data_IF_610551045734
#
_entry.id   IF_610551045734
#
_cell.length_a   1.000
_cell.length_b   1.000
_cell.length_c   1.000
_cell.angle_alpha   90.00
_cell.angle_beta   90.00
_cell.angle_gamma   90.00
#
_symmetry.space_group_name_H-M   'P 1'
#
loop_
_entity.id
_entity.type
_entity.pdbx_description
1 polymer ?
#
# COMPACT_ATOMS: atom_id res chain seq x y z
N UNK A 1 -2.89 -24.02 -63.78
CA UNK A 1 -3.10 -23.80 -62.46
C UNK A 1 -2.54 -22.91 -62.03
N UNK A 2 -2.87 -21.33 -61.42
CA UNK A 2 -1.35 -20.97 -60.77
C UNK A 2 -2.31 -21.01 -59.35
N UNK A 3 -0.49 -21.20 -58.50
CA UNK A 3 -0.66 -21.32 -57.33
C UNK A 3 -0.66 -20.34 -56.78
N UNK A 4 -2.01 -19.59 -55.66
CA UNK A 4 -2.08 -18.49 -54.59
C UNK A 4 -2.19 -18.65 -53.54
N UNK A 5 -0.71 -18.09 -52.88
CA UNK A 5 -0.10 -18.62 -51.57
C UNK A 5 -1.26 -17.94 -50.78
N UNK A 6 -1.53 -18.53 -49.74
CA UNK A 6 -2.48 -18.04 -48.68
C UNK A 6 -2.35 -16.92 -48.15
N UNK A 7 -2.87 -16.29 -48.19
CA UNK A 7 -3.22 -14.11 -47.24
C UNK A 7 -2.76 -14.73 -45.94
N UNK A 8 -1.56 -14.52 -45.30
CA UNK A 8 -0.80 -14.30 -44.01
C UNK A 8 -2.28 -13.77 -43.17
N UNK A 9 -3.15 -13.75 -43.15
CA UNK A 9 -3.94 -13.00 -41.74
C UNK A 9 -3.20 -12.36 -40.85
N UNK A 10 -3.33 -10.84 -41.20
CA UNK A 10 -3.02 -9.71 -39.97
C UNK A 10 -3.17 -10.88 -38.80
N UNK A 11 -2.16 -10.85 -37.52
CA UNK A 11 -2.79 -10.92 -36.54
C UNK A 11 -3.54 -9.42 -36.01
N UNK A 12 -4.41 -10.00 -35.85
CA UNK A 12 -6.11 -9.02 -35.41
C UNK A 12 -4.99 -8.25 -34.38
N UNK A 13 -4.92 -7.29 -33.84
CA UNK A 13 -4.46 -6.00 -33.13
C UNK A 13 -5.66 -6.27 -32.10
N UNK A 14 -5.22 -7.33 -30.76
CA UNK A 14 -6.28 -7.30 -30.10
C UNK A 14 -5.84 -5.94 -29.13
N UNK A 15 -6.85 -5.24 -28.34
CA UNK A 15 -7.03 -3.82 -27.77
C UNK A 15 -6.59 -4.30 -26.53
N UNK A 16 -6.04 -4.31 -25.71
CA UNK A 16 -5.80 -4.31 -24.25
C UNK A 16 -7.03 -3.70 -23.35
N UNK A 17 -7.89 -3.05 -23.74
CA UNK A 17 -9.07 -2.28 -23.34
C UNK A 17 -10.21 -3.53 -23.47
N UNK A 18 -10.37 -4.33 -24.60
CA UNK A 18 -10.74 -5.95 -24.23
C UNK A 18 -10.69 -6.90 -23.59
N UNK A 19 -9.26 -6.66 -22.63
CA UNK A 19 -9.09 -7.67 -21.43
C UNK A 19 -10.06 -7.38 -20.23
N UNK A 20 -10.94 -8.38 -20.16
CA UNK A 20 -11.88 -8.25 -19.06
C UNK A 20 -11.08 -7.58 -17.60
N UNK A 21 -9.74 -8.03 -16.96
CA UNK A 21 -9.25 -7.55 -16.01
C UNK A 21 -8.78 -5.64 -16.51
N UNK A 22 -8.91 -5.42 -17.74
CA UNK A 22 -8.16 -4.21 -17.69
C UNK A 22 -9.87 -3.17 -17.09
N UNK A 23 -10.85 -3.87 -17.80
CA UNK A 23 -12.15 -3.08 -17.46
C UNK A 23 -12.45 -3.26 -16.03
N UNK A 24 -12.13 -4.68 -15.06
CA UNK A 24 -12.61 -4.82 -13.99
C UNK A 24 -11.48 -3.49 -12.98
N UNK A 25 -9.86 -3.47 -13.49
CA UNK A 25 -9.32 -2.44 -13.18
C UNK A 25 -9.39 -0.95 -13.63
N UNK A 26 -9.92 -0.83 -14.75
CA UNK A 26 -10.80 0.63 -15.09
C UNK A 26 -12.10 1.21 -13.83
N UNK A 27 -12.88 -0.08 -13.73
CA UNK A 27 -13.55 0.08 -13.01
C UNK A 27 -13.39 0.25 -11.62
N UNK A 28 -12.62 -0.44 -10.96
CA UNK A 28 -12.05 -0.25 -9.17
C UNK A 28 -11.50 1.06 -9.46
N UNK A 29 -10.37 1.32 -10.20
CA UNK A 29 -9.62 2.30 -9.66
C UNK A 29 -9.35 3.26 -10.86
N UNK A 30 -10.26 3.75 -11.82
CA UNK A 30 -10.26 4.30 -12.70
C UNK A 30 -9.34 4.58 -13.76
N UNK A 31 -9.99 4.62 -15.13
CA UNK A 31 -9.51 4.00 -16.38
C UNK A 31 -8.13 4.51 -16.90
N UNK A 32 -8.04 5.96 -15.76
CA UNK A 32 -6.30 6.44 -16.28
C UNK A 32 -5.30 5.71 -15.61
N UNK A 33 -5.80 4.80 -14.26
CA UNK A 33 -4.61 4.47 -13.91
C UNK A 33 -4.52 2.90 -14.23
N UNK A 34 -5.79 2.37 -14.70
CA UNK A 34 -5.66 0.96 -15.29
C UNK A 34 -4.78 1.20 -16.60
N UNK A 35 -4.82 2.35 -17.21
CA UNK A 35 -4.10 2.58 -18.42
C UNK A 35 -2.48 2.67 -18.35
N UNK A 36 -1.96 3.45 -17.02
CA UNK A 36 -0.73 3.87 -16.70
C UNK A 36 -0.65 2.77 -16.25
N UNK A 37 -1.15 1.27 -15.63
CA UNK A 37 -0.33 -0.22 -15.18
C UNK A 37 -0.38 -0.76 -16.43
N UNK A 38 -0.79 -0.71 -17.51
CA UNK A 38 -0.34 -1.03 -19.41
C UNK A 38 0.61 -0.75 -19.65
N UNK A 39 0.57 0.73 -19.40
CA UNK A 39 1.99 1.68 -19.59
C UNK A 39 3.44 1.31 -19.15
N UNK A 40 3.02 0.71 -17.69
CA UNK A 40 4.65 0.33 -16.53
C UNK A 40 4.46 -1.10 -17.21
N UNK A 41 3.88 -1.47 -17.29
CA UNK A 41 4.21 -2.91 -17.28
C UNK A 41 4.71 -3.40 -19.26
N UNK A 42 4.19 -2.55 -19.80
CA UNK A 42 4.83 -2.93 -21.68
C UNK A 42 6.18 -1.89 -21.43
N UNK A 43 6.38 -1.04 -20.58
CA UNK A 43 7.39 -0.20 -20.37
C UNK A 43 8.64 -1.62 -19.66
N UNK A 44 7.99 -2.68 -19.18
CA UNK A 44 9.26 -3.12 -18.31
C UNK A 44 9.09 -4.75 -18.85
N UNK A 45 7.96 -4.86 -19.94
CA UNK A 45 7.95 -6.13 -20.31
C UNK A 45 7.63 -5.79 -21.97
N UNK A 46 8.95 -5.17 -22.65
CA UNK A 46 8.44 -4.91 -24.29
C UNK A 46 7.35 -6.38 -25.02
N UNK A 47 8.19 -7.21 -24.43
CA UNK A 47 7.60 -8.27 -25.48
C UNK A 47 6.81 -8.61 -24.79
N UNK A 48 5.55 -8.37 -23.92
CA UNK A 48 4.53 -8.73 -23.61
C UNK A 48 3.72 -8.42 -24.36
N UNK A 49 3.02 -9.86 -25.15
CA UNK A 49 1.60 -9.89 -26.00
C UNK A 49 0.42 -9.81 -25.02
N UNK A 50 -0.75 -9.34 -25.71
CA UNK A 50 -2.23 -9.29 -25.26
C UNK A 50 -2.42 -10.57 -24.16
N UNK A 51 -2.08 -12.17 -24.30
CA UNK A 51 -2.60 -12.43 -23.14
C UNK A 51 -1.41 -12.44 -22.05
N UNK A 52 -0.42 -12.31 -22.04
CA UNK A 52 0.89 -11.62 -20.79
C UNK A 52 0.59 -10.70 -19.98
N UNK A 53 -0.47 -9.36 -20.69
CA UNK A 53 -0.64 -8.24 -20.03
C UNK A 53 -2.34 -8.61 -19.60
N UNK A 54 -2.89 -9.38 -20.34
CA UNK A 54 -4.38 -10.09 -19.44
C UNK A 54 -4.05 -11.16 -18.29
N UNK A 55 -2.98 -12.10 -18.03
CA UNK A 55 -2.62 -12.55 -17.01
C UNK A 55 -2.56 -11.86 -15.85
N UNK A 56 -1.47 -10.68 -16.07
CA UNK A 56 -0.57 -9.89 -14.89
C UNK A 56 -1.67 -9.12 -14.58
N UNK A 57 -2.53 -8.22 -15.00
CA UNK A 57 -3.54 -7.39 -14.88
C UNK A 57 -4.88 -8.30 -14.36
N UNK A 58 -4.98 -9.94 -14.19
CA UNK A 58 -5.72 -10.49 -13.95
C UNK A 58 -5.14 -10.47 -12.08
N UNK A 59 -3.70 -11.11 -12.10
CA UNK A 59 -3.22 -11.35 -11.20
C UNK A 59 -3.02 -9.96 -10.11
N UNK A 60 -3.21 -8.74 -10.21
CA UNK A 60 -2.92 -7.06 -10.02
C UNK A 60 -4.63 -7.32 -9.67
N UNK A 61 -5.58 -7.45 -10.46
CA UNK A 61 -7.32 -7.05 -9.79
C UNK A 61 -7.83 -8.29 -9.14
N UNK A 62 -7.12 -9.36 -8.95
CA UNK A 62 -7.29 -10.55 -8.14
C UNK A 62 -6.58 -10.18 -6.41
N UNK A 63 -5.45 -10.10 -6.44
CA UNK A 63 -4.78 -9.63 -5.31
C UNK A 63 -5.40 -8.33 -4.68
N UNK A 64 -5.60 -7.01 -5.60
CA UNK A 64 -6.39 -5.56 -4.56
C UNK A 64 -7.87 -6.35 -4.34
N UNK A 65 -8.74 -6.82 -5.00
CA UNK A 65 -9.77 -7.69 -4.38
C UNK A 65 -9.80 -8.24 -3.00
N UNK A 66 -8.67 -9.50 -2.96
CA UNK A 66 -8.53 -9.79 -1.45
C UNK A 66 -8.54 -8.81 -0.70
N UNK A 67 -7.42 -7.83 -0.85
CA UNK A 67 -6.90 -6.41 0.29
C UNK A 67 -8.16 -5.59 0.11
N UNK A 68 -8.77 -5.17 -0.36
CA UNK A 68 -10.01 -4.90 -0.02
C UNK A 68 -10.91 -5.36 1.26
N UNK A 69 -11.30 -6.53 0.59
CA UNK A 69 -12.15 -7.16 1.55
C UNK A 69 -11.43 -7.83 2.85
N UNK A 70 -10.14 -7.92 2.64
CA UNK A 70 -9.32 -8.06 4.11
C UNK A 70 -9.61 -7.02 5.52
N UNK A 71 -9.64 -5.37 4.07
CA UNK A 71 -9.43 -4.70 4.94
C UNK A 71 -10.65 -3.98 5.44
N UNK A 72 -12.12 -4.00 4.46
CA UNK A 72 -13.24 -4.26 4.83
C UNK A 72 -13.88 -4.67 6.18
N UNK A 73 -13.02 -6.18 6.46
CA UNK A 73 -13.02 -6.94 8.02
C UNK A 73 -12.49 -6.52 8.96
N UNK A 74 -10.91 -6.35 8.59
CA UNK A 74 -10.17 -5.74 9.93
C UNK A 74 -11.19 -4.43 10.81
N UNK A 75 -11.56 -3.89 9.88
CA UNK A 75 -12.40 -2.88 10.55
C UNK A 75 -12.85 -2.71 10.86
N UNK A 76 -14.09 -3.61 10.95
CA UNK A 76 -14.93 -4.07 11.96
C UNK A 76 -14.06 -4.81 13.01
N UNK A 77 -13.45 -5.45 13.22
CA UNK A 77 -12.46 -6.49 14.44
C UNK A 77 -11.73 -5.05 15.15
N UNK A 78 -11.26 -3.95 14.32
CA UNK A 78 -10.16 -3.02 15.29
C UNK A 78 -11.40 -2.13 15.67
N UNK A 79 -12.78 -1.56 15.44
CA UNK A 79 -13.38 -0.85 15.98
C UNK A 79 -13.93 -1.75 17.52
N UNK A 80 -13.84 -2.99 17.29
CA UNK A 80 -14.31 -3.89 18.62
C UNK A 80 -13.46 -3.73 19.93
N UNK A 81 -11.64 -4.29 18.96
CA UNK A 81 -10.51 -4.59 20.43
C UNK A 81 -10.40 -3.32 20.49
N UNK A 82 -9.94 -2.07 19.90
CA UNK A 82 -8.98 -0.95 20.18
C UNK A 82 -10.19 0.06 21.43
N UNK A 83 -11.51 -0.35 21.35
CA UNK A 83 -12.30 0.28 22.10
C UNK A 83 -12.12 0.40 23.54
N UNK A 84 -11.94 -1.33 23.58
CA UNK A 84 -11.64 -1.56 25.19
C UNK A 84 -10.09 -1.56 25.57
N UNK A 85 -8.91 -1.59 24.39
CA UNK A 85 -7.84 -1.44 24.71
C UNK A 85 -7.08 0.32 25.05
N UNK A 86 -7.80 1.68 24.66
CA UNK A 86 -7.88 2.43 25.07
C UNK A 86 -7.53 3.04 26.35
N UNK A 87 -8.82 2.58 27.08
CA UNK A 87 -8.31 3.00 28.49
C UNK A 87 -7.24 2.48 29.31
N UNK A 88 -6.66 1.59 29.19
CA UNK A 88 -5.08 1.06 29.78
C UNK A 88 -4.37 1.97 28.82
N UNK A 89 -4.16 2.16 27.92
CA UNK A 89 -2.61 3.08 26.90
C UNK A 89 -2.60 4.40 27.47
N UNK A 90 -3.85 5.26 27.83
CA UNK A 90 -3.73 5.96 28.13
C UNK A 90 -3.26 6.53 30.05
N UNK A 91 -2.65 5.72 30.44
CA UNK A 91 -1.63 5.30 31.85
C UNK A 91 -0.21 5.59 31.67
N UNK A 92 0.47 5.27 30.07
CA UNK A 92 1.53 5.79 30.18
C UNK A 92 1.81 5.31 28.69
N UNK A 93 1.90 6.62 28.06
CA UNK A 93 2.01 7.36 26.68
C UNK A 93 3.57 6.93 26.44
N UNK A 94 3.72 6.30 25.38
CA UNK A 94 4.95 5.79 24.63
C UNK A 94 4.95 7.01 23.98
N UNK A 95 6.57 7.55 24.00
CA UNK A 95 7.16 8.43 23.70
C UNK A 95 7.72 8.65 21.80
N UNK A 96 8.21 9.68 21.39
CA UNK A 96 8.89 9.18 20.24
C UNK A 96 10.04 8.37 19.92
N UNK A 97 10.98 8.28 21.55
CA UNK A 97 11.69 7.76 21.74
C UNK A 97 12.13 5.93 21.07
N UNK A 98 10.54 5.68 22.33
CA UNK A 98 10.40 4.37 22.03
C UNK A 98 9.99 3.92 20.45
N UNK A 99 9.05 4.94 19.89
CA UNK A 99 8.87 4.72 18.82
C UNK A 99 10.03 4.69 17.76
N UNK A 100 10.88 5.32 17.57
CA UNK A 100 11.98 5.20 16.64
C UNK A 100 13.19 3.85 17.11
N UNK A 101 12.69 3.42 18.42
CA UNK A 101 13.55 2.09 18.75
C UNK A 101 12.74 0.95 17.94
N UNK A 102 11.33 0.83 18.46
CA UNK A 102 10.59 0.03 17.43
C UNK A 102 10.47 0.34 15.88
N UNK A 103 10.79 1.04 15.35
CA UNK A 103 10.78 1.37 14.08
C UNK A 103 12.20 0.69 13.43
N UNK A 104 13.30 1.08 13.63
CA UNK A 104 14.69 0.73 13.49
C UNK A 104 14.78 -0.88 14.27
N UNK A 105 14.42 -1.37 14.89
CA UNK A 105 14.58 -2.61 15.49
C UNK A 105 13.31 -3.55 14.12
N UNK A 106 12.41 -2.97 13.80
CA UNK A 106 11.98 -3.49 12.70
C UNK A 106 12.38 -3.63 11.47
N UNK A 107 12.88 -2.93 11.09
CA UNK A 107 12.94 -2.24 9.56
C UNK A 107 14.67 -2.30 9.44
N UNK A 108 14.99 -3.64 8.47
CA UNK A 108 16.42 -4.42 8.15
C UNK A 108 17.38 -4.08 7.47
N UNK A 109 16.87 -2.89 7.05
CA UNK A 109 17.97 -1.81 6.43
C UNK A 109 18.71 -0.50 7.53
N UNK A 110 19.73 -0.56 6.76
CA UNK A 110 20.41 0.39 7.65
C UNK A 110 19.95 2.05 8.15
N UNK A 111 18.87 1.81 8.92
CA UNK A 111 18.27 3.11 9.15
C UNK A 111 18.90 4.34 10.14
N UNK A 112 19.00 5.44 9.75
CA UNK A 112 19.04 6.90 10.23
C UNK A 112 18.63 7.08 11.40
N UNK A 113 19.01 6.19 12.59
CA UNK A 113 17.88 6.68 13.74
C UNK A 113 17.98 8.08 14.37
N UNK A 114 18.57 9.09 13.72
CA UNK A 114 18.75 10.68 14.05
C UNK A 114 17.55 11.21 13.44
N UNK A 115 17.73 10.52 11.61
CA UNK A 115 16.51 11.09 10.74
C UNK A 115 14.92 10.24 11.08
N UNK A 116 14.94 9.21 11.68
CA UNK A 116 13.61 8.85 11.72
C UNK A 116 13.31 9.31 13.32
N UNK A 117 14.21 9.79 14.17
CA UNK A 117 13.29 10.35 15.08
C UNK A 117 13.14 11.94 14.89
N UNK A 118 13.85 13.01 13.87
CA UNK A 118 13.71 13.75 13.71
C UNK A 118 12.60 13.73 12.72
N UNK A 119 12.03 13.01 11.79
CA UNK A 119 10.95 12.86 11.29
C UNK A 119 9.67 12.50 11.84
N UNK A 120 9.68 11.79 13.45
CA UNK A 120 8.55 11.77 13.95
C UNK A 120 8.51 12.94 14.88
N UNK A 121 9.13 13.16 15.62
CA UNK A 121 9.68 14.41 16.43
C UNK A 121 8.67 15.72 15.42
N UNK A 122 9.03 15.59 14.19
CA UNK A 122 8.88 17.12 13.74
C UNK A 122 6.93 16.56 13.15
N UNK A 123 6.80 15.94 13.18
CA UNK A 123 5.34 15.18 12.80
C UNK A 123 4.37 15.26 13.85
N UNK A 124 4.72 14.51 15.12
CA UNK A 124 3.98 14.82 16.17
C UNK A 124 3.56 16.35 16.93
N UNK A 125 4.91 17.09 16.55
CA UNK A 125 4.29 18.27 16.93
C UNK A 125 3.31 19.41 15.86
N UNK A 126 3.53 18.48 14.37
CA UNK A 126 2.49 19.26 13.54
C UNK A 126 1.03 18.75 13.38
N UNK A 127 0.09 19.58 12.43
CA UNK A 127 -0.99 19.12 12.49
C UNK A 127 -1.44 18.21 11.12
N UNK A 128 -0.46 17.79 10.60
CA UNK A 128 -0.69 17.23 8.95
C UNK A 128 -1.25 16.09 9.44
N UNK A 129 -2.26 15.86 8.54
CA UNK A 129 -3.30 14.83 8.54
C UNK A 129 -2.41 13.66 7.46
N UNK A 130 -2.73 12.32 8.10
CA UNK A 130 -1.95 11.07 7.38
C UNK A 130 -2.41 10.16 6.98
N UNK A 131 -4.31 10.54 6.54
CA UNK A 131 -4.70 10.13 6.09
C UNK A 131 -4.60 9.92 4.46
N UNK A 132 -4.14 11.33 3.68
CA UNK A 132 -4.60 11.37 2.30
C UNK A 132 -2.99 10.86 2.33
N UNK A 133 -2.63 10.78 0.75
CA UNK A 133 -1.62 9.65 -0.05
C UNK A 133 -0.44 11.04 -0.20
N UNK A 134 -0.49 11.96 -0.56
CA UNK A 134 0.08 13.27 -0.62
C UNK A 134 1.07 13.38 0.49
N UNK A 135 0.60 13.53 1.75
CA UNK A 135 1.09 13.70 3.51
C UNK A 135 2.04 12.11 3.13
N UNK A 136 1.47 11.41 3.06
CA UNK A 136 2.29 10.14 3.65
C UNK A 136 3.12 10.16 2.25
N UNK A 137 3.40 10.36 0.95
CA UNK A 137 4.17 10.50 0.45
C UNK A 137 5.73 11.25 0.53
N UNK A 138 5.11 12.62 1.35
CA UNK A 138 5.96 13.46 1.74
C UNK A 138 6.61 12.74 2.92
N UNK A 139 5.98 11.92 4.18
CA UNK A 139 6.95 11.23 4.67
C UNK A 139 7.41 10.19 4.35
N UNK A 140 7.14 9.34 3.66
CA UNK A 140 8.13 8.34 2.89
C UNK A 140 9.17 8.88 1.99
N UNK A 141 8.80 10.00 1.36
CA UNK A 141 10.36 10.58 1.45
C UNK A 141 11.52 10.59 2.03
N UNK A 142 11.02 11.24 3.56
CA UNK A 142 12.20 11.54 4.51
C UNK A 142 12.10 10.41 5.47
N UNK A 143 11.49 9.88 5.13
CA UNK A 143 11.94 8.22 5.82
C UNK A 143 12.75 7.35 4.80
N UNK A 144 12.95 7.34 3.65
CA UNK A 144 13.56 6.60 2.71
C UNK A 144 13.84 7.23 1.70
N UNK A 145 14.85 8.27 1.79
CA UNK A 145 15.36 9.07 0.57
C UNK A 145 16.07 8.46 -0.35
N UNK A 146 16.70 7.06 0.14
CA UNK A 146 17.57 6.21 -1.01
C UNK A 146 16.04 5.46 -1.75
N UNK A 147 14.97 5.53 -1.46
CA UNK A 147 13.70 4.63 -2.14
C UNK A 147 14.47 4.44 -3.54
N UNK A 148 13.51 3.66 -4.20
CA UNK A 148 13.50 3.15 -5.82
C UNK A 148 12.94 3.98 -6.38
N UNK A 149 13.55 4.74 -7.86
CA UNK A 149 13.30 5.86 -8.46
C UNK A 149 11.88 4.76 -9.29
N UNK A 150 11.24 5.57 -9.66
CA UNK A 150 9.83 4.72 -10.16
C UNK A 150 8.94 3.93 -10.11
N UNK A 151 7.46 3.43 -10.37
CA UNK A 151 6.70 2.89 -9.99
C UNK A 151 7.96 1.03 -9.05
N UNK A 152 6.72 0.06 -8.72
CA UNK A 152 7.11 -1.20 -8.43
C UNK A 152 5.86 -1.65 -9.57
N UNK A 153 6.42 -1.92 -10.54
CA UNK A 153 5.12 -3.06 -11.65
C UNK A 153 4.34 -3.96 -10.88
N UNK A 154 3.78 -4.49 -11.44
CA UNK A 154 3.01 -5.64 -11.21
C UNK A 154 3.79 -6.72 -11.76
N UNK A 155 3.99 -7.26 -10.72
CA UNK A 155 5.30 -9.11 -10.82
C UNK A 155 4.21 -10.04 -11.40
N UNK A 156 5.04 -10.76 -12.58
CA UNK A 156 4.40 -11.85 -13.44
C UNK A 156 4.41 -12.78 -12.99
N UNK A 157 6.10 -12.94 -11.27
CA UNK A 157 6.37 -14.21 -11.19
C UNK A 157 5.76 -14.68 -9.75
N UNK A 158 4.31 -13.54 -9.26
CA UNK A 158 3.78 -13.97 -8.45
C UNK A 158 4.24 -13.31 -6.65
N UNK A 159 4.86 -12.30 -6.47
CA UNK A 159 4.94 -11.65 -5.74
C UNK A 159 3.81 -11.72 -5.19
N UNK A 160 3.61 -11.30 -4.13
CA UNK A 160 2.09 -11.21 -2.94
C UNK A 160 2.05 -9.90 -3.37
N UNK A 161 2.94 -9.22 -3.90
CA UNK A 161 2.42 -7.42 -3.50
C UNK A 161 2.05 -6.67 -4.66
N UNK A 162 1.09 -5.44 -4.78
CA UNK A 162 0.85 -5.23 -5.40
C UNK A 162 1.55 -4.13 -6.36
N UNK A 163 0.86 -3.45 -7.72
CA UNK A 163 2.15 -2.65 -7.90
C UNK A 163 1.40 -1.54 -6.76
N UNK A 164 3.05 -0.21 -7.05
CA UNK A 164 2.72 0.57 -6.84
C UNK A 164 1.85 1.64 -6.71
N UNK A 165 1.44 1.61 -7.91
CA UNK A 165 0.16 2.18 -9.00
C UNK A 165 -1.10 2.24 -8.56
N UNK A 166 -1.29 0.69 -8.55
CA UNK A 166 -2.46 0.98 -7.87
C UNK A 166 -2.72 0.50 -6.32
N UNK A 167 -1.34 0.32 -5.78
CA UNK A 167 -1.59 0.34 -4.24
C UNK A 167 -2.09 1.92 -3.81
N UNK A 168 -1.21 2.83 -4.58
CA UNK A 168 -1.38 4.08 -4.08
C UNK A 168 -3.07 4.40 -4.69
N UNK A 169 -3.27 4.25 -5.64
CA UNK A 169 -5.04 4.28 -6.29
C UNK A 169 -6.01 3.95 -5.34
N UNK A 170 -5.81 3.09 -4.87
CA UNK A 170 -7.08 2.29 -3.99
C UNK A 170 -6.66 2.55 -2.28
N UNK A 171 -5.36 3.27 -1.95
CA UNK A 171 -5.18 3.81 -0.82
C UNK A 171 -5.73 5.17 -0.93
N UNK A 172 -5.87 5.87 -2.02
CA UNK A 172 -6.38 6.73 -2.21
C UNK A 172 -7.82 7.31 -2.19
N UNK A 173 -8.42 6.14 -2.86
CA UNK A 173 -9.96 5.95 -2.15
C UNK A 173 -10.33 5.74 -1.01
N UNK A 174 -9.43 4.54 -0.16
CA UNK A 174 -9.77 4.66 1.28
C UNK A 174 -9.48 5.75 2.07
N UNK A 175 -8.72 7.35 1.76
CA UNK A 175 -8.21 8.31 2.38
C UNK A 175 -9.85 8.81 3.04
N UNK A 176 -10.61 8.96 2.35
CA UNK A 176 -12.24 9.84 3.16
C UNK A 176 -12.73 8.52 4.34
N UNK A 177 -12.22 7.67 4.06
CA UNK A 177 -12.67 7.06 5.46
C UNK A 177 -11.41 6.75 6.49
N UNK A 178 -10.52 6.54 6.37
CA UNK A 178 -9.46 7.66 7.10
C UNK A 178 -9.07 8.84 7.94
N UNK A 179 -9.80 9.60 7.30
CA UNK A 179 -10.56 11.17 7.28
C UNK A 179 -11.23 10.98 8.64
N UNK A 180 -12.25 10.21 8.17
CA UNK A 180 -13.50 9.82 9.21
C UNK A 180 -12.62 9.26 10.50
N UNK A 181 -11.80 8.82 10.46
CA UNK A 181 -11.27 7.53 11.89
C UNK A 181 -10.37 8.30 12.27
N UNK A 182 -10.15 10.01 11.80
CA UNK A 182 -8.57 10.25 12.57
C UNK A 182 -9.24 10.60 14.06
N UNK A 183 -8.64 10.52 14.80
CA UNK A 183 -8.51 10.80 16.39
C UNK A 183 -9.36 9.32 17.47
N UNK A 184 -9.78 8.51 16.42
CA UNK A 184 -10.67 7.08 17.06
C UNK A 184 -9.20 6.29 17.40
N UNK A 185 -9.12 5.46 18.19
CA UNK A 185 -8.63 4.79 18.86
C UNK A 185 -8.03 3.84 17.34
N UNK A 186 -8.95 3.24 16.71
CA UNK A 186 -8.70 1.80 15.52
C UNK A 186 -7.89 2.80 14.70
N UNK A 187 -7.85 4.22 14.70
CA UNK A 187 -7.09 4.94 13.22
C UNK A 187 -5.56 4.84 13.19
N UNK A 188 -4.43 4.61 13.80
CA UNK A 188 -3.39 4.29 13.86
C UNK A 188 -3.20 2.78 13.10
N UNK A 189 -3.42 2.17 14.09
CA UNK A 189 -3.28 0.59 13.40
C UNK A 189 -4.36 0.38 12.08
N UNK A 190 -5.26 1.22 11.82
CA UNK A 190 -5.85 1.07 10.54
C UNK A 190 -5.13 1.30 9.64
N UNK A 191 -4.44 2.59 9.81
CA UNK A 191 -3.64 3.23 9.02
C UNK A 191 -2.13 2.62 8.58
N UNK A 192 -1.93 1.64 9.57
CA UNK A 192 -0.61 1.15 9.62
C UNK A 192 -1.19 0.14 8.97
N UNK A 193 -2.04 -1.10 8.74
CA UNK A 193 -2.47 -1.68 8.07
C UNK A 193 -2.53 -1.25 6.46
N UNK A 194 -3.85 -0.03 6.05
CA UNK A 194 -3.39 -0.22 4.90
C UNK A 194 -2.30 0.51 3.75
N UNK A 195 -1.42 1.27 4.60
CA UNK A 195 0.01 1.52 3.84
C UNK A 195 0.61 0.14 3.95
N UNK A 196 1.04 -0.81 4.81
CA UNK A 196 1.57 -2.29 4.88
C UNK A 196 0.16 -2.72 3.28
N UNK A 197 -0.70 -2.70 3.77
CA UNK A 197 -1.57 -3.49 2.87
C UNK A 197 -2.29 -3.20 1.41
N UNK A 198 -1.70 -1.74 0.92
CA UNK A 198 -1.73 -1.41 -0.34
C UNK A 198 -0.13 -0.96 -0.62
N UNK A 199 0.75 -1.02 -0.15
CA UNK A 199 1.54 -0.79 -0.30
C UNK A 199 1.63 0.09 -2.01
N UNK A 200 1.53 1.33 -0.98
CA UNK A 200 1.26 2.94 -2.10
C UNK A 200 2.55 3.11 -2.84
N UNK A 201 3.76 3.36 -2.09
CA UNK A 201 4.73 3.78 -2.24
C UNK A 201 6.08 2.33 -3.44
N UNK A 202 6.59 2.74 -3.83
CA UNK A 202 7.88 1.53 -4.60
C UNK A 202 8.43 0.50 -3.74
N UNK A 203 9.31 1.69 -2.65
CA UNK A 203 9.66 1.51 -1.48
C UNK A 203 9.70 2.28 0.08
N UNK A 204 9.70 1.71 0.65
CA UNK A 204 9.58 2.09 1.95
C UNK A 204 8.57 2.31 2.84
N UNK A 205 7.57 1.25 2.54
CA UNK A 205 6.16 0.87 3.14
C UNK A 205 5.69 0.94 4.12
N UNK A 206 7.23 -0.12 4.61
CA UNK A 206 7.18 -0.45 6.02
C UNK A 206 7.65 -0.27 7.10
N UNK A 207 8.26 1.02 6.74
CA UNK A 207 8.86 2.16 7.60
C UNK A 207 7.96 3.38 7.56
N UNK A 208 7.47 3.56 6.63
CA UNK A 208 6.22 4.58 6.47
C UNK A 208 4.83 4.45 7.29
N UNK A 209 4.44 3.19 7.20
CA UNK A 209 3.31 2.70 8.22
C UNK A 209 3.65 2.63 9.37
N UNK A 210 4.84 2.03 10.29
CA UNK A 210 5.15 2.23 11.10
C UNK A 210 5.32 3.45 11.78
N UNK A 211 6.00 5.03 10.88
CA UNK A 211 6.42 5.91 11.49
C UNK A 211 4.57 6.70 11.47
N UNK A 212 3.58 6.56 10.50
CA UNK A 212 2.51 7.25 10.26
C UNK A 212 1.43 6.10 11.58
N UNK A 213 1.73 5.18 12.10
CA UNK A 213 1.41 4.34 13.35
C UNK A 213 1.90 5.39 14.42
N UNK A 214 3.03 5.50 14.93
CA UNK A 214 3.77 6.31 15.50
C UNK A 214 3.21 7.33 16.19
N UNK A 215 3.37 8.19 14.79
CA UNK A 215 2.95 9.70 14.72
C UNK A 215 1.66 9.72 15.67
N UNK A 216 0.44 8.92 14.80
CA UNK A 216 -0.81 9.28 14.91
C UNK A 216 -1.24 9.11 16.55
N UNK A 217 -0.45 7.46 16.56
CA UNK A 217 -0.93 6.41 18.35
C UNK A 217 -0.36 8.23 19.35
N UNK A 218 0.74 8.35 18.93
CA UNK A 218 1.65 9.55 20.26
C UNK A 218 0.79 10.99 20.19
N UNK A 219 0.09 11.46 18.70
CA UNK A 219 -0.73 12.45 19.13
C UNK A 219 -1.68 12.31 20.16
N UNK A 220 -2.02 11.13 20.02
CA UNK A 220 -3.58 10.03 20.42
C UNK A 220 -3.21 10.17 21.99
N UNK A 221 -1.77 10.10 22.76
CA UNK A 221 -1.23 9.77 23.61
C UNK A 221 -1.62 7.77 24.33
N UNK A 222 -1.61 7.45 23.28
CA UNK A 222 -1.70 5.73 22.90
C UNK A 222 -0.94 5.07 22.15
N UNK A 223 0.66 5.73 22.38
CA UNK A 223 1.28 5.03 21.68
C UNK A 223 1.51 3.21 22.39
N UNK A 224 1.89 2.73 21.59
CA UNK A 224 2.42 1.30 22.72
C UNK A 224 2.89 0.67 20.92
N UNK A 225 4.35 0.00 20.80
CA UNK A 225 5.10 -1.02 19.98
C UNK A 225 3.88 -2.26 19.70
N UNK A 226 3.57 -2.76 17.91
CA UNK A 226 2.66 -3.43 17.87
C UNK A 226 3.81 -5.09 17.53
N UNK A 227 3.44 -5.88 18.32
CA UNK A 227 4.62 -7.42 17.75
C UNK A 227 4.46 -7.17 16.20
N UNK A 228 5.21 -8.13 15.97
CA UNK A 228 5.54 -8.22 14.71
C UNK A 228 4.74 -9.38 14.13
N UNK A 229 3.79 -10.48 14.92
CA UNK A 229 2.91 -11.10 14.91
C UNK A 229 1.49 -10.27 14.67
N UNK A 230 0.96 -9.03 15.21
CA UNK A 230 -0.12 -8.47 15.31
C UNK A 230 0.20 -7.41 13.97
N UNK A 231 1.26 -7.05 13.56
CA UNK A 231 1.74 -6.88 12.15
C UNK A 231 1.17 -7.29 11.13
N UNK A 232 1.35 -8.30 11.29
CA UNK A 232 1.04 -9.83 9.95
C UNK A 232 0.07 -9.40 10.05
N UNK A 233 -0.41 -10.00 10.93
CA UNK A 233 -2.25 -9.93 10.99
C UNK A 233 -3.01 -8.82 10.26
N UNK A 234 -3.34 -7.65 11.06
CA UNK A 234 -3.56 -6.78 9.94
C UNK A 234 -3.12 -6.03 8.80
N UNK A 235 -1.81 -6.56 8.49
CA UNK A 235 -1.29 -6.17 7.23
C UNK A 235 -1.98 -6.76 5.92
N UNK A 236 -2.75 -7.90 5.78
CA UNK A 236 -3.13 -8.65 5.08
C UNK A 236 -2.07 -9.53 4.11
N UNK A 237 -0.96 -9.09 4.38
CA UNK A 237 0.27 -10.46 3.86
C UNK A 237 0.46 -11.06 4.33
N UNK A 238 -0.28 -12.32 4.09
CA UNK A 238 -0.11 -13.90 4.52
C UNK A 238 0.43 -14.49 3.33
N UNK A 239 1.84 -15.12 3.57
CA UNK A 239 1.78 -16.13 2.86
C UNK A 239 0.84 -17.05 2.24
N UNK A 240 0.85 -17.44 0.91
CA UNK A 240 -0.48 -18.91 0.94
C UNK A 240 -0.05 -19.83 1.61
N UNK A 241 -1.02 -20.12 2.54
CA UNK A 241 -1.40 -21.44 2.96
C UNK A 241 -2.07 -22.23 2.20
#
# INVERSE_FOLDING_TARGET
MKYVPPRRLAPKRYSYRQIPAFQQLSHALGEAVAVQLVQELKSTYPTADTETLGVALSMEASLLSRRISHFHRLRALLAVSYSARRRAMLQSPGDAASATDWIVKASLSSNDRRQIRGVIDSYVASRASLSNIEELAVLNRRLAPNARKGPRVIDITGSPLPSSTAGAAVFKQESWRLQRLEGQPMYPPYLLACVLGYHPFPDGNGRTARAAYAITAIRQGSFEPLASEEERKISGLHPQQ
#
